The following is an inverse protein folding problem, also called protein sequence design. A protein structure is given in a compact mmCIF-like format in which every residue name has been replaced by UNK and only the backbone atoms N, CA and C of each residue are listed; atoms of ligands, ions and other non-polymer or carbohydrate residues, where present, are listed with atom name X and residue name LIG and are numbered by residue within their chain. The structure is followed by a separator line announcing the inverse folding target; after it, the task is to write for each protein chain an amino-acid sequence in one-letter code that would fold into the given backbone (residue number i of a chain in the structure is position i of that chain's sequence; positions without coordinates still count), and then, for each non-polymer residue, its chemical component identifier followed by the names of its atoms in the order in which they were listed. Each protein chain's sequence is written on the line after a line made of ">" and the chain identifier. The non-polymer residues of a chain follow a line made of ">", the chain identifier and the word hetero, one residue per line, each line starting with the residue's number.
data_IF_874634948255
#
_entry.id   IF_874634948255
#
_cell.length_a   1.000
_cell.length_b   1.000
_cell.length_c   1.000
_cell.angle_alpha   90.00
_cell.angle_beta   90.00
_cell.angle_gamma   90.00
#
_symmetry.space_group_name_H-M   'P 1'
#
loop_
_entity.id
_entity.type
_entity.pdbx_description
1 polymer ?
#
# COMPACT_ATOMS: atom_id res chain seq x y z
N UNK A 1 -7.01 -0.40 12.03
CA UNK A 1 -7.32 -1.05 13.00
C UNK A 1 -7.27 -1.17 14.71
N UNK A 2 -7.95 -1.33 15.45
CA UNK A 2 -7.12 -1.06 16.90
C UNK A 2 -5.89 -1.62 16.54
N UNK A 3 -5.22 -1.41 18.29
CA UNK A 3 -3.68 -2.36 18.13
C UNK A 3 -4.37 -4.11 18.35
N UNK A 4 -5.26 -4.61 19.02
CA UNK A 4 -5.76 -5.84 19.20
C UNK A 4 -5.96 -6.70 17.39
N UNK A 5 -6.93 -5.72 16.66
CA UNK A 5 -7.04 -6.34 15.76
C UNK A 5 -5.60 -6.37 14.54
N UNK A 6 -4.91 -5.56 14.56
CA UNK A 6 -3.63 -5.76 13.79
C UNK A 6 -2.46 -6.86 14.28
N UNK A 7 -2.94 -7.36 15.25
CA UNK A 7 -2.25 -8.26 15.89
C UNK A 7 -2.70 -9.80 15.40
N UNK A 8 -3.64 -9.48 14.38
CA UNK A 8 -4.41 -10.85 14.01
C UNK A 8 -4.04 -10.99 12.41
N UNK A 9 -3.26 -9.70 11.89
CA UNK A 9 -2.37 -9.75 10.49
C UNK A 9 -1.61 -10.86 11.03
N UNK A 10 -0.36 -11.62 10.30
CA UNK A 10 0.63 -12.22 10.10
C UNK A 10 1.81 -11.51 10.26
N UNK A 11 2.37 -11.34 11.28
CA UNK A 11 3.49 -9.96 11.86
C UNK A 11 4.55 -9.43 11.15
N UNK A 12 4.56 -10.46 9.94
CA UNK A 12 4.83 -9.12 8.36
C UNK A 12 4.65 -8.00 8.36
N UNK A 13 3.39 -8.87 7.88
CA UNK A 13 2.26 -7.82 7.35
C UNK A 13 2.14 -6.82 8.03
N UNK A 14 1.74 -7.22 9.62
CA UNK A 14 1.60 -5.73 10.19
C UNK A 14 1.99 -5.10 10.39
N UNK A 15 3.55 -5.18 10.80
CA UNK A 15 4.86 -4.26 10.62
C UNK A 15 4.38 -3.41 9.18
N UNK A 16 4.23 -4.10 7.68
CA UNK A 16 4.29 -3.32 7.35
C UNK A 16 2.54 -2.16 7.01
N UNK A 17 2.02 -2.71 7.21
CA UNK A 17 0.28 -2.22 7.41
C UNK A 17 0.63 -0.81 8.92
N UNK A 18 1.10 -1.25 9.08
CA UNK A 18 1.83 -0.17 10.75
C UNK A 18 2.64 0.86 10.14
N UNK A 19 3.58 0.44 9.69
CA UNK A 19 4.19 1.37 8.99
C UNK A 19 3.66 2.46 7.77
N UNK A 20 2.69 2.03 7.07
CA UNK A 20 2.09 2.67 6.14
C UNK A 20 0.97 3.88 7.27
N UNK A 21 0.38 3.08 7.84
CA UNK A 21 -1.01 3.81 8.25
C UNK A 21 -0.08 5.12 9.49
N UNK A 22 1.55 4.63 10.22
CA UNK A 22 1.96 6.19 10.45
C UNK A 22 2.09 6.69 9.58
N UNK A 23 2.67 6.67 8.49
CA UNK A 23 3.49 7.55 6.79
C UNK A 23 2.02 8.47 6.95
N UNK A 24 1.35 7.64 6.44
CA UNK A 24 -0.27 8.26 5.98
C UNK A 24 -1.07 9.30 7.23
N UNK A 25 -0.89 9.13 8.57
CA UNK A 25 -0.87 9.77 9.36
C UNK A 25 -0.76 11.10 10.05
N UNK A 26 0.96 10.92 9.45
CA UNK A 26 2.17 11.99 9.76
C UNK A 26 1.39 12.85 8.26
N UNK A 27 1.51 12.74 7.00
CA UNK A 27 0.60 13.32 5.57
C UNK A 27 -0.40 14.17 5.93
N UNK A 28 -1.59 13.45 6.86
CA UNK A 28 -2.76 13.82 7.54
C UNK A 28 -2.00 15.22 8.33
N UNK A 29 -1.75 14.70 8.92
CA UNK A 29 -1.08 15.63 9.90
C UNK A 29 -0.36 17.03 9.49
N UNK A 30 0.40 17.20 8.66
CA UNK A 30 1.54 18.03 8.08
C UNK A 30 0.47 18.79 7.21
N UNK A 31 -0.61 18.19 6.44
CA UNK A 31 -1.39 19.10 5.79
C UNK A 31 -2.75 19.55 6.45
N UNK A 32 -2.73 19.29 7.23
CA UNK A 32 -3.83 19.77 8.59
C UNK A 32 -3.12 20.83 8.96
N UNK A 33 -2.20 20.77 9.59
CA UNK A 33 -1.10 22.12 9.71
C UNK A 33 -0.79 23.48 9.09
N UNK A 34 -0.40 22.83 7.63
CA UNK A 34 -1.07 23.99 6.64
C UNK A 34 -1.76 24.41 6.55
N UNK A 35 -2.88 23.82 5.91
CA UNK A 35 -4.52 24.23 5.55
C UNK A 35 -5.35 24.60 6.45
N UNK A 36 -4.59 24.37 8.20
CA UNK A 36 -6.04 25.03 8.59
C UNK A 36 -7.51 23.73 8.60
N UNK A 37 -7.65 23.22 8.05
CA UNK A 37 -8.50 22.61 7.62
C UNK A 37 -8.46 20.99 7.04
N UNK A 38 -9.95 20.67 6.86
CA UNK A 38 -9.36 18.89 6.01
C UNK A 38 -10.07 19.47 4.48
N UNK A 39 -9.20 19.46 3.85
CA UNK A 39 -8.63 19.73 2.47
C UNK A 39 -9.42 18.02 1.60
N UNK A 40 -9.93 18.19 0.36
CA UNK A 40 -10.64 16.85 -0.59
C UNK A 40 -8.97 15.64 -0.25
N UNK A 41 -8.02 16.11 -0.44
CA UNK A 41 -6.78 15.35 -0.21
C UNK A 41 -7.03 14.59 1.35
N UNK A 42 -6.88 15.60 2.58
CA UNK A 42 -6.79 15.19 3.89
C UNK A 42 -8.60 14.24 3.52
N UNK A 43 -9.32 14.26 3.76
CA UNK A 43 -10.71 13.92 3.20
C UNK A 43 -10.32 12.08 2.70
N UNK A 44 -9.85 12.37 1.47
CA UNK A 44 -9.77 11.38 0.73
C UNK A 44 -8.73 10.34 1.86
N UNK A 45 -7.28 10.63 2.41
CA UNK A 45 -6.76 10.01 3.05
C UNK A 45 -7.71 9.08 4.21
N UNK A 46 -8.30 10.55 5.32
CA UNK A 46 -9.39 9.67 6.26
C UNK A 46 -9.89 8.54 5.62
N UNK A 47 -10.70 8.68 4.70
CA UNK A 47 -11.70 7.54 4.02
C UNK A 47 -10.72 6.57 4.07
N UNK A 48 -9.92 5.98 3.19
CA UNK A 48 -8.84 5.58 2.87
C UNK A 48 -8.29 4.31 4.22
N UNK A 49 -8.12 5.22 5.33
CA UNK A 49 -7.48 5.05 6.74
C UNK A 49 -8.72 4.42 7.50
N UNK A 50 -9.80 4.82 7.36
CA UNK A 50 -11.26 4.20 7.70
C UNK A 50 -11.42 2.71 6.84
N UNK A 51 -11.19 2.70 5.67
CA UNK A 51 -11.19 1.25 4.48
C UNK A 51 -10.51 0.28 5.11
N UNK A 52 -9.48 0.78 5.67
CA UNK A 52 -8.65 0.07 6.03
C UNK A 52 -8.76 -0.64 7.49
N UNK A 53 -9.61 0.10 7.91
CA UNK A 53 -10.47 -0.37 9.21
C UNK A 53 -9.58 0.25 10.32
N UNK A 54 -8.96 1.42 10.47
CA UNK A 54 -8.68 2.50 11.20
C UNK A 54 -9.67 3.31 12.25
N UNK A 55 -9.73 3.07 13.68
CA UNK A 55 -10.37 3.77 14.50
C UNK A 55 -10.27 5.64 14.26
N UNK A 56 -11.92 5.78 13.95
CA UNK A 56 -11.98 7.17 13.59
C UNK A 56 -11.21 7.78 15.04
N UNK A 57 -11.62 7.48 16.22
CA UNK A 57 -11.49 7.54 17.47
C UNK A 57 -9.83 8.04 17.43
N UNK A 58 -9.38 7.05 17.28
CA UNK A 58 -7.56 6.92 16.85
C UNK A 58 -7.42 8.01 16.54
N UNK A 59 -7.81 8.32 14.97
CA UNK A 59 -7.10 8.99 13.82
C UNK A 59 -7.48 10.18 14.64
N UNK A 60 -8.47 10.58 15.09
CA UNK A 60 -8.70 11.67 15.69
C UNK A 60 -7.98 12.80 16.96
N UNK A 61 -7.91 11.82 17.96
CA UNK A 61 -6.87 11.38 18.93
C UNK A 61 -5.26 11.64 18.52
N UNK A 62 -5.07 11.42 17.22
CA UNK A 62 -3.46 11.65 16.89
C UNK A 62 -3.33 13.01 16.30
N UNK A 63 -4.59 13.87 15.73
CA UNK A 63 -4.05 15.06 15.08
C UNK A 63 -4.76 15.86 16.29
N UNK A 64 -5.26 15.60 16.84
CA UNK A 64 -5.62 16.47 18.43
C UNK A 64 -4.36 16.89 19.28
N UNK A 65 -3.59 15.55 19.31
CA UNK A 65 -2.53 15.42 20.04
C UNK A 65 -1.22 15.96 19.26
N UNK A 66 -1.15 16.05 18.15
CA UNK A 66 -0.33 16.69 17.21
C UNK A 66 -0.48 18.04 16.88
N UNK A 67 -1.52 19.01 17.34
CA UNK A 67 -2.01 20.29 16.94
C UNK A 67 -2.03 20.34 18.51
N UNK A 68 -2.04 20.32 19.43
CA UNK A 68 -1.87 20.82 21.23
C UNK A 68 -0.52 22.01 21.29
N UNK A 69 -0.19 22.10 20.43
CA UNK A 69 1.30 23.16 20.28
C UNK A 69 0.84 23.60 19.16
N UNK A 70 -0.24 24.19 18.48
CA UNK A 70 -1.17 24.86 17.77
C UNK A 70 -1.88 25.63 18.13
N UNK A 71 -2.58 26.76 17.86
CA UNK A 71 -3.80 27.50 17.69
C UNK A 71 -4.82 26.76 16.87
N UNK A 72 -4.31 25.73 16.53
CA UNK A 72 -5.24 25.23 15.89
C UNK A 72 -6.61 23.72 16.74
N UNK A 73 -7.64 23.86 17.10
CA UNK A 73 -8.41 22.66 17.55
C UNK A 73 -8.93 21.87 16.58
N UNK A 74 -8.81 20.18 16.69
CA UNK A 74 -9.11 19.53 16.11
C UNK A 74 -10.88 18.78 16.35
N UNK A 75 -11.55 19.58 17.54
CA UNK A 75 -13.22 19.55 17.15
C UNK A 75 -13.46 20.62 16.54
N UNK A 76 -12.89 21.82 16.10
CA UNK A 76 -13.30 23.24 14.81
C UNK A 76 -13.03 22.14 13.90
N UNK A 77 -11.88 21.92 13.28
CA UNK A 77 -11.40 20.98 12.04
C UNK A 77 -12.87 20.24 11.47
N UNK A 78 -12.92 19.36 12.44
CA UNK A 78 -13.98 18.35 12.14
C UNK A 78 -15.31 19.05 11.97
N UNK A 79 -15.84 19.90 12.61
CA UNK A 79 -17.23 20.52 12.64
C UNK A 79 -16.90 21.50 11.16
N UNK A 80 -15.80 22.45 10.65
CA UNK A 80 -16.06 22.49 9.80
C UNK A 80 -15.94 21.82 8.41
N UNK A 81 -14.96 20.97 8.35
CA UNK A 81 -15.39 19.47 7.40
C UNK A 81 -16.82 19.09 7.47
N UNK A 82 -17.13 18.16 8.26
CA UNK A 82 -18.60 17.94 8.65
C UNK A 82 -20.07 18.85 7.97
N UNK A 83 -19.70 19.84 7.48
CA UNK A 83 -20.78 21.43 6.87
C UNK A 83 -19.85 21.40 5.30
N UNK A 84 -18.87 21.18 5.29
CA UNK A 84 -18.42 21.61 3.56
C UNK A 84 -18.93 20.24 3.11
N UNK A 85 -19.23 21.06 1.25
CA UNK A 85 -19.98 20.26 0.88
C UNK A 85 -19.34 19.22 -0.41
N UNK A 86 -17.68 19.20 -0.52
CA UNK A 86 -16.72 18.69 -0.79
C UNK A 86 -16.42 17.23 -0.06
N UNK A 87 -16.95 16.85 1.21
CA UNK A 87 -16.79 15.70 2.19
C UNK A 87 -17.52 14.57 1.56
N UNK A 88 -16.74 13.71 1.22
CA UNK A 88 -17.23 12.75 0.55
C UNK A 88 -17.90 11.33 1.37
N UNK A 89 -17.86 12.02 2.81
CA UNK A 89 -18.38 10.90 3.85
C UNK A 89 -18.46 11.48 5.14
N UNK A 90 -19.44 12.21 5.62
CA UNK A 90 -19.87 12.80 6.62
C UNK A 90 -19.88 12.10 7.81
N UNK A 91 -19.91 10.87 7.97
CA UNK A 91 -19.88 9.92 9.20
C UNK A 91 -18.37 9.74 9.46
N UNK A 92 -17.44 10.11 9.22
CA UNK A 92 -16.07 10.48 9.34
C UNK A 92 -16.01 11.20 10.09
N UNK A 93 -16.48 12.41 10.25
CA UNK A 93 -16.38 13.45 11.11
C UNK A 93 -17.70 13.53 12.68
N UNK A 94 -18.45 12.95 12.27
CA UNK A 94 -19.70 12.78 13.10
C UNK A 94 -19.39 11.81 14.20
N UNK A 95 -20.25 12.04 15.07
CA UNK A 95 -20.01 10.99 16.63
C UNK A 95 -20.66 10.00 16.04
N UNK A 96 -21.72 9.82 15.26
CA UNK A 96 -22.54 8.46 14.62
C UNK A 96 -21.67 7.78 13.97
N UNK A 97 -22.23 6.25 14.89
CA UNK A 97 -21.90 4.95 13.79
C UNK A 97 -20.81 4.01 14.32
N UNK A 98 -20.59 3.23 13.95
CA UNK A 98 -19.09 2.10 14.15
C UNK A 98 -18.11 2.61 14.64
N UNK A 99 -16.75 2.88 14.89
CA UNK A 99 -15.89 3.93 15.29
C UNK A 99 -14.74 3.09 14.50
N UNK A 100 -14.91 1.78 14.16
CA UNK A 100 -14.31 0.84 13.11
C UNK A 100 -14.43 -0.35 12.62
N UNK A 101 -14.48 -0.52 11.54
CA UNK A 101 -14.96 -2.23 10.86
C UNK A 101 -13.83 -3.27 10.98
N UNK A 102 -14.28 -3.87 11.93
CA UNK A 102 -13.15 -5.13 12.40
C UNK A 102 -12.55 -5.85 11.38
N UNK A 103 -11.40 -6.30 11.72
CA UNK A 103 -10.22 -7.81 10.50
C UNK A 103 -11.85 -8.59 9.79
N UNK A 104 -12.61 -9.23 10.85
CA UNK A 104 -13.12 -10.40 10.55
C UNK A 104 -14.49 -9.79 9.33
N UNK A 105 -15.26 -8.61 9.49
CA UNK A 105 -15.82 -8.17 9.05
C UNK A 105 -15.53 -7.60 7.82
N UNK A 106 -14.56 -6.97 7.65
CA UNK A 106 -13.42 -6.16 6.45
C UNK A 106 -13.10 -6.81 4.98
N UNK A 107 -13.70 -7.06 4.27
CA UNK A 107 -13.82 -8.59 3.05
C UNK A 107 -12.54 -7.63 2.65
N UNK A 108 -12.90 -6.55 1.83
CA UNK A 108 -11.73 -5.53 1.31
C UNK A 108 -10.32 -6.45 1.76
N UNK A 109 -10.07 -5.94 3.06
CA UNK A 109 -8.71 -6.12 3.88
C UNK A 109 -8.40 -7.38 3.57
N UNK A 110 -9.31 -8.59 3.98
CA UNK A 110 -9.14 -9.87 3.95
C UNK A 110 -8.91 -10.50 2.52
N UNK A 111 -9.11 -9.97 1.13
CA UNK A 111 -8.73 -9.67 0.12
C UNK A 111 -7.38 -9.48 -0.55
N UNK A 112 -6.81 -8.11 0.15
CA UNK A 112 -5.37 -7.62 -0.21
C UNK A 112 -4.12 -8.62 0.63
N UNK A 113 -4.63 -8.97 2.24
CA UNK A 113 -4.30 -10.14 3.09
C UNK A 113 -3.98 -11.38 2.13
N UNK A 114 -4.93 -11.64 1.73
CA UNK A 114 -5.23 -13.02 1.02
C UNK A 114 -3.92 -12.88 -0.45
N UNK A 115 -4.33 -11.59 -1.10
CA UNK A 115 -3.59 -11.72 -2.08
C UNK A 115 -1.81 -11.45 -2.36
N UNK A 116 -1.75 -10.30 -1.05
CA UNK A 116 -0.04 -10.60 -0.44
C UNK A 116 0.63 -12.36 -0.38
N UNK A 117 -0.44 -12.75 0.73
CA UNK A 117 -0.23 -14.71 1.21
C UNK A 117 0.18 -15.38 -0.31
N UNK A 118 -1.20 -15.18 -1.19
CA UNK A 118 -1.44 -15.77 -2.65
C UNK A 118 0.56 -15.43 -3.40
N UNK A 119 0.93 -14.67 -3.36
CA UNK A 119 1.98 -13.47 -3.95
C UNK A 119 3.02 -14.17 -3.38
N UNK A 120 3.34 -14.08 -2.03
CA UNK A 120 4.66 -14.53 -1.61
C UNK A 120 4.19 -16.08 -0.94
N UNK A 121 3.36 -16.61 -1.77
CA UNK A 121 3.22 -18.12 -1.56
C UNK A 121 5.19 -19.01 -1.99
N UNK A 122 5.29 -19.98 -1.41
CA UNK A 122 6.50 -20.57 -2.19
C UNK A 122 7.41 -19.78 -1.92
N UNK A 123 7.86 -18.52 -1.07
CA UNK A 123 9.05 -17.75 -1.69
C UNK A 123 9.68 -18.02 -0.36
N UNK A 124 11.06 -17.59 -0.37
CA UNK A 124 11.93 -17.35 1.05
C UNK A 124 11.40 -16.52 2.25
N UNK A 125 10.71 -15.75 1.80
CA UNK A 125 9.64 -14.91 2.86
C UNK A 125 8.51 -14.70 2.88
N UNK A 126 7.34 -15.60 3.53
CA UNK A 126 6.13 -15.58 3.20
C UNK A 126 5.88 -13.78 3.61
N UNK A 127 5.13 -13.58 2.70
CA UNK A 127 4.09 -11.98 3.39
C UNK A 127 5.33 -11.13 3.54
N UNK A 128 6.24 -11.62 3.31
CA UNK A 128 7.37 -10.17 3.28
C UNK A 128 7.57 -10.20 1.95
N UNK A 129 8.52 -9.08 1.31
CA UNK A 129 8.90 -9.21 -0.01
C UNK A 129 8.16 -9.12 -1.10
N UNK A 130 6.92 -8.72 -1.04
CA UNK A 130 5.37 -8.74 -1.71
C UNK A 130 6.16 -8.48 -2.98
N UNK A 131 6.72 -7.22 -3.52
CA UNK A 131 7.13 -7.39 -4.59
C UNK A 131 8.10 -7.98 -5.32
N UNK A 132 8.54 -9.00 -4.91
CA UNK A 132 9.67 -9.98 -4.87
C UNK A 132 11.02 -9.48 -6.03
N UNK A 133 11.31 -8.68 -4.94
CA UNK A 133 12.44 -7.59 -5.76
C UNK A 133 13.87 -8.89 -5.06
N UNK A 134 14.93 -8.80 -5.70
CA UNK A 134 16.23 -9.58 -5.34
C UNK A 134 17.41 -8.72 -5.49
N UNK A 135 17.41 -7.07 -5.11
CA UNK A 135 18.36 -5.91 -5.03
C UNK A 135 18.94 -6.68 -3.70
N UNK A 136 20.42 -6.49 -3.85
CA UNK A 136 21.19 -6.31 -2.74
C UNK A 136 21.04 -7.83 -1.97
N UNK A 137 20.40 -9.38 -2.66
CA UNK A 137 20.60 -10.33 -2.04
C UNK A 137 21.91 -10.75 -3.11
N UNK A 138 22.39 -11.62 -2.11
CA UNK A 138 24.01 -12.44 -2.33
C UNK A 138 23.82 -13.69 -2.68
N UNK A 139 24.27 -14.60 -3.79
CA UNK A 139 23.79 -15.73 -4.41
C UNK A 139 25.11 -16.22 -2.77
N UNK A 140 24.40 -17.47 -2.66
CA UNK A 140 25.05 -18.68 -1.54
C UNK A 140 24.62 -19.87 -2.88
N UNK A 141 26.05 -20.84 -2.79
CA UNK A 141 26.11 -21.65 -3.21
C UNK A 141 24.61 -22.94 -3.57
N UNK A 142 24.72 -23.87 -4.86
CA UNK A 142 23.13 -24.33 -4.84
C UNK A 142 21.74 -23.43 -5.45
N UNK A 143 22.15 -22.25 -6.03
CA UNK A 143 21.03 -21.01 -6.81
C UNK A 143 20.16 -21.02 -5.40
N UNK A 144 20.51 -20.97 -4.31
CA UNK A 144 19.84 -19.97 -2.93
C UNK A 144 20.10 -18.56 -2.79
N UNK A 145 19.37 -17.30 -2.35
CA UNK A 145 19.86 -16.39 -2.44
C UNK A 145 19.91 -15.93 -0.95
N UNK A 146 20.83 -15.44 -0.09
CA UNK A 146 20.44 -14.66 1.15
C UNK A 146 20.21 -13.55 1.47
N UNK A 147 19.78 -13.31 1.85
CA UNK A 147 18.67 -11.50 2.24
C UNK A 147 20.01 -10.76 3.23
N UNK A 148 19.81 -9.83 2.86
CA UNK A 148 21.01 -8.77 3.53
C UNK A 148 20.24 -7.84 4.06
N UNK A 149 20.88 -7.07 5.37
CA UNK A 149 20.07 -6.29 6.26
C UNK A 149 19.56 -5.12 5.18
N UNK A 150 20.18 -5.25 4.20
CA UNK A 150 19.89 -4.04 2.93
C UNK A 150 18.75 -4.27 1.94
N UNK A 151 18.84 -5.53 1.72
CA UNK A 151 17.74 -6.40 0.83
C UNK A 151 16.68 -5.70 1.64
N UNK A 152 16.78 -6.38 2.97
CA UNK A 152 15.40 -6.11 3.95
C UNK A 152 15.13 -5.09 3.56
N UNK A 153 15.86 -4.39 4.08
CA UNK A 153 15.60 -2.13 4.27
C UNK A 153 15.07 -2.08 2.74
N UNK A 154 15.52 -2.05 1.86
CA UNK A 154 14.79 -2.26 0.34
C UNK A 154 13.40 -2.50 0.35
N UNK A 155 13.38 -3.97 0.54
CA UNK A 155 11.93 -4.84 0.62
C UNK A 155 11.03 -4.58 1.24
N UNK A 156 11.26 -3.76 2.63
CA UNK A 156 10.17 -2.95 3.42
C UNK A 156 9.76 -1.73 2.98
N UNK A 157 10.32 -1.30 2.07
CA UNK A 157 10.55 0.23 1.69
C UNK A 157 9.44 0.07 0.36
N UNK A 158 10.05 -0.93 -0.50
CA UNK A 158 8.57 -1.20 -1.21
C UNK A 158 7.40 -1.91 -1.08
N UNK A 159 7.15 -2.89 -0.01
CA UNK A 159 6.15 -3.72 0.44
C UNK A 159 5.46 -2.49 1.13
N UNK A 160 6.11 -1.14 1.40
CA UNK A 160 4.78 -0.40 2.26
C UNK A 160 4.38 0.80 0.85
N UNK A 161 5.08 0.60 0.09
CA UNK A 161 4.74 1.32 -0.79
C UNK A 161 3.38 1.06 -2.05
N UNK A 162 3.95 -0.63 -2.05
CA UNK A 162 2.75 -1.11 -3.04
C UNK A 162 1.63 -1.38 -2.07
N UNK A 163 1.49 -1.88 -0.49
CA UNK A 163 0.35 -1.45 0.11
C UNK A 163 -0.04 0.05 -0.09
N UNK A 164 0.39 0.90 -0.06
CA UNK A 164 0.06 2.19 -0.36
C UNK A 164 -0.66 2.59 -2.01
N UNK A 165 -0.16 1.83 -2.65
CA UNK A 165 -0.97 1.57 -4.14
C UNK A 165 -2.18 0.93 -4.02
N UNK A 166 -2.31 -0.33 -3.72
CA UNK A 166 -3.29 -1.24 -3.17
C UNK A 166 -4.54 -0.66 -2.68
N UNK A 167 -4.09 0.14 -1.54
CA UNK A 167 -5.05 0.45 -0.37
C UNK A 167 -5.45 1.74 -1.26
N UNK A 168 -5.09 2.62 -1.97
CA UNK A 168 -5.44 4.04 -2.59
C UNK A 168 -4.92 4.71 -2.06
N UNK A 169 -3.98 4.84 -0.79
CA UNK A 169 -3.49 5.59 0.26
C UNK A 169 -2.42 6.48 -0.93
N UNK A 170 -2.23 5.93 -1.57
CA UNK A 170 -0.67 6.44 -2.36
C UNK A 170 -0.98 6.12 -4.04
N UNK A 171 -0.98 7.82 -4.71
CA UNK A 171 -0.16 7.32 -6.30
C UNK A 171 1.06 6.52 -6.34
N UNK A 172 0.86 5.41 -7.67
CA UNK A 172 2.21 5.22 -8.22
C UNK A 172 3.32 6.36 -8.26
N UNK A 173 3.28 7.59 -8.60
CA UNK A 173 4.21 8.61 -8.45
C UNK A 173 5.13 8.99 -6.92
N UNK A 174 3.41 8.96 -6.46
CA UNK A 174 4.23 9.57 -4.72
C UNK A 174 4.64 8.31 -4.07
N UNK A 175 4.50 7.02 -4.35
CA UNK A 175 4.51 6.26 -3.33
C UNK A 175 5.99 5.31 -4.06
N UNK A 176 6.72 5.29 -5.28
CA UNK A 176 7.73 5.38 -5.93
C UNK A 176 8.75 6.36 -5.46
N UNK A 177 8.31 7.65 -5.44
CA UNK A 177 8.64 8.40 -5.36
C UNK A 177 8.84 8.54 -3.42
N UNK A 178 8.69 8.14 -2.73
CA UNK A 178 8.48 8.01 -1.25
C UNK A 178 9.59 7.29 -1.14
N UNK A 179 9.64 5.82 -2.06
CA UNK A 179 10.75 4.98 -1.87
C UNK A 179 12.29 5.57 -2.35
N UNK A 180 12.02 6.13 -3.69
CA UNK A 180 13.42 6.73 -3.96
C UNK A 180 14.31 7.50 -2.76
N UNK A 181 13.47 8.68 -2.39
CA UNK A 181 13.57 9.80 -1.38
C UNK A 181 14.24 8.50 -0.17
N UNK A 182 13.62 8.06 0.68
CA UNK A 182 14.16 7.01 1.56
C UNK A 182 15.32 6.38 1.26
N UNK A 183 15.69 5.80 0.13
CA UNK A 183 16.85 5.14 -0.28
C UNK A 183 17.90 6.33 -0.17
N UNK A 184 17.49 7.51 -1.13
CA UNK A 184 18.36 8.41 -1.51
C UNK A 184 18.58 9.35 0.07
N UNK A 185 18.24 9.32 1.33
CA UNK A 185 18.36 9.59 1.84
C UNK A 185 19.25 9.02 2.93
N UNK A 186 18.93 7.90 2.80
CA UNK A 186 19.88 6.38 3.48
C UNK A 186 21.70 6.62 2.83
N UNK A 187 21.64 7.49 2.05
CA UNK A 187 23.02 6.97 1.41
C UNK A 187 22.83 5.91 0.01
N UNK A 188 21.52 4.93 -0.35
CA UNK A 188 21.63 4.09 -1.29
C UNK A 188 21.48 4.85 -3.08
N UNK A 189 22.17 4.83 -3.56
CA UNK A 189 21.90 5.22 -4.98
C UNK A 189 21.68 4.15 -5.99
N UNK A 190 22.37 3.12 -6.09
CA UNK A 190 22.11 1.89 -7.24
C UNK A 190 22.05 0.44 -6.14
N UNK A 191 21.40 -0.31 -7.22
CA UNK A 191 20.83 -1.44 -6.74
C UNK A 191 21.53 -2.64 -7.25
N UNK A 192 22.24 -3.47 -6.80
CA UNK A 192 22.64 -4.66 -7.26
C UNK A 192 22.13 -5.85 -7.08
N UNK A 193 22.25 -6.50 -8.33
CA UNK A 193 21.30 -8.33 -8.39
C UNK A 193 22.78 -9.39 -8.19
N UNK A 194 22.35 -9.65 -7.99
CA UNK A 194 23.32 -11.38 -7.94
C UNK A 194 23.67 -11.89 -9.26
N UNK A 195 22.74 -11.49 -10.28
CA UNK A 195 22.78 -11.50 -11.65
C UNK A 195 24.30 -10.93 -12.15
N UNK A 196 24.83 -9.67 -11.53
CA UNK A 196 25.90 -8.81 -12.09
C UNK A 196 25.54 -7.52 -12.21
N UNK A 197 24.21 -7.15 -12.51
CA UNK A 197 23.67 -6.15 -12.93
C UNK A 197 23.43 -5.17 -11.48
N UNK A 198 23.63 -3.72 -12.18
CA UNK A 198 23.49 -2.82 -11.00
C UNK A 198 22.48 -2.19 -11.69
N UNK A 199 21.53 -1.60 -11.18
CA UNK A 199 20.54 -0.25 -11.54
C UNK A 199 20.31 0.49 -10.89
N UNK A 200 20.36 2.15 -10.86
CA UNK A 200 19.97 3.34 -10.15
C UNK A 200 18.49 2.84 -9.31
N UNK A 201 18.31 3.56 -8.37
CA UNK A 201 17.43 3.47 -7.49
C UNK A 201 15.68 3.69 -7.92
N UNK A 202 16.20 4.84 -8.88
CA UNK A 202 14.81 5.15 -9.76
C UNK A 202 14.49 3.90 -10.81
N UNK A 203 15.26 3.32 -11.15
CA UNK A 203 15.20 2.22 -12.38
C UNK A 203 14.34 0.85 -11.43
N UNK A 204 15.23 0.52 -10.20
CA UNK A 204 15.01 -0.67 -9.47
C UNK A 204 13.58 -0.40 -8.80
N UNK A 205 13.37 0.61 -7.91
CA UNK A 205 12.07 0.93 -7.27
C UNK A 205 11.10 1.15 -7.95
N UNK A 206 10.91 1.36 -9.58
CA UNK A 206 9.95 1.95 -10.29
C UNK A 206 9.48 0.47 -10.67
N UNK A 207 10.71 -0.34 -11.46
CA UNK A 207 10.57 -2.19 -11.51
C UNK A 207 9.74 -2.68 -10.53
N UNK A 208 10.14 -2.62 -9.28
CA UNK A 208 9.87 -3.72 -8.49
C UNK A 208 8.26 -3.56 -7.91
N UNK A 209 7.89 -1.99 -7.83
CA UNK A 209 6.80 -1.49 -7.27
C UNK A 209 5.21 -1.84 -8.75
N UNK A 210 6.31 -1.51 -9.66
CA UNK A 210 4.69 -1.74 -10.97
C UNK A 210 5.24 -3.27 -11.17
N UNK A 211 5.63 -4.10 -10.97
CA UNK A 211 5.91 -5.23 -11.11
C UNK A 211 4.83 -6.07 -10.08
N UNK A 212 4.76 -5.72 -8.83
CA UNK A 212 4.57 -6.22 -7.51
C UNK A 212 3.31 -5.97 -7.86
N UNK A 213 2.86 -4.91 -8.32
CA UNK A 213 1.28 -4.52 -8.21
C UNK A 213 0.67 -4.88 -9.07
N UNK A 214 1.13 -5.27 -9.92
CA UNK A 214 0.04 -5.98 -11.61
C UNK A 214 0.23 -7.77 -11.29
N UNK A 215 1.36 -8.01 -10.12
CA UNK A 215 0.77 -9.68 -9.94
C UNK A 215 0.28 -9.53 -8.92
N UNK A 216 -0.21 -8.87 -7.48
CA UNK A 216 -1.13 -8.54 -6.81
C UNK A 216 -2.30 -8.34 -7.08
N UNK A 217 -2.67 -7.93 -8.40
CA UNK A 217 -3.85 -7.41 -8.88
C UNK A 217 -4.21 -8.76 -9.58
N UNK A 218 -3.43 -9.48 -10.57
CA UNK A 218 -3.74 -10.90 -10.99
C UNK A 218 -4.36 -11.97 -9.65
N UNK A 219 -3.58 -11.18 -8.59
CA UNK A 219 -3.98 -12.75 -7.50
C UNK A 219 -5.51 -12.11 -6.86
N UNK A 220 -5.74 -10.80 -6.82
CA UNK A 220 -6.93 -10.38 -6.70
C UNK A 220 -7.78 -10.91 -8.34
N UNK A 221 -7.56 -10.81 -8.81
CA UNK A 221 -8.85 -11.18 -10.35
C UNK A 221 -8.92 -12.96 -10.02
N UNK A 222 -7.67 -13.39 -9.56
CA UNK A 222 -7.71 -14.72 -9.50
C UNK A 222 -9.09 -15.27 -8.32
N UNK A 223 -9.25 -14.71 -6.96
CA UNK A 223 -9.85 -14.55 -6.02
C UNK A 223 -11.13 -14.27 -6.57
N UNK A 224 -11.10 -13.71 -7.15
CA UNK A 224 -12.52 -13.07 -7.71
C UNK A 224 -13.41 -13.96 -8.84
N UNK A 225 -12.23 -14.56 -9.52
CA UNK A 225 -12.61 -15.55 -10.60
C UNK A 225 -13.02 -16.99 -9.63
N UNK A 226 -12.89 -17.15 -8.91
CA UNK A 226 -13.01 -18.05 -7.42
C UNK A 226 -14.15 -18.25 -7.01
N UNK A 227 -14.68 -16.60 -6.62
CA UNK A 227 -15.59 -16.57 -5.80
C UNK A 227 -16.91 -16.26 -6.76
N UNK A 228 -16.88 -16.16 -7.86
CA UNK A 228 -17.85 -15.61 -9.17
C UNK A 228 -18.11 -16.68 -9.91
N UNK A 229 -16.99 -17.57 -9.55
CA UNK A 229 -16.81 -19.20 -10.68
C UNK A 229 -16.83 -18.60 -12.34
N UNK A 230 -15.87 -17.57 -12.91
CA UNK A 230 -16.07 -17.26 -13.77
C UNK A 230 -14.13 -18.20 -14.85
N UNK A 231 -14.22 -18.28 -15.62
CA UNK A 231 -12.83 -18.73 -16.38
C UNK A 231 -12.43 -18.01 -16.82
N UNK A 232 -13.09 -16.95 -17.79
CA UNK A 232 -12.85 -15.69 -18.61
C UNK A 232 -12.05 -14.27 -17.91
N UNK A 233 -10.88 -14.03 -18.54
CA UNK A 233 -10.57 -12.35 -18.22
C UNK A 233 -10.69 -11.80 -19.44
N UNK A 234 -10.79 -10.27 -19.53
CA UNK A 234 -10.07 -9.57 -20.27
C UNK A 234 -8.76 -9.02 -20.08
N UNK A 235 -7.56 -8.93 -20.82
CA UNK A 235 -6.46 -8.51 -21.18
C UNK A 235 -6.92 -7.00 -21.32
N UNK A 236 -6.07 -6.05 -20.48
CA UNK A 236 -6.39 -4.22 -20.78
C UNK A 236 -5.53 -4.44 -22.09
N UNK A 237 -5.80 -3.04 -22.83
CA UNK A 237 -5.66 -2.32 -24.36
C UNK A 237 -5.15 -0.95 -23.46
N UNK A 238 -3.52 -0.88 -24.06
CA UNK A 238 -2.65 0.62 -23.90
C UNK A 238 -2.15 0.54 -24.89
N UNK A 239 -1.28 1.79 -25.08
CA UNK A 239 -0.94 2.58 -25.90
C UNK A 239 0.17 2.13 -25.88
N UNK A 240 1.67 1.98 -26.56
CA UNK A 240 2.44 1.86 -26.75
C UNK A 240 3.14 -0.12 -26.52
N UNK A 241 2.41 -0.87 -26.82
CA UNK A 241 2.67 -2.23 -26.21
C UNK A 241 3.80 -2.90 -27.35
N UNK A 242 4.49 -3.86 -27.01
CA UNK A 242 4.82 -3.85 -28.20
C UNK A 242 4.28 -5.30 -29.20
N UNK A 243 4.92 -5.18 -30.76
CA UNK A 243 3.87 -5.56 -31.84
C UNK A 243 3.60 -7.12 -30.74
N UNK A 244 4.53 -7.64 -30.34
CA UNK A 244 4.38 -9.14 -29.51
C UNK A 244 3.04 -9.73 -28.67
N UNK A 245 3.01 -7.97 -27.86
CA UNK A 245 1.53 -8.27 -26.67
C UNK A 245 0.39 -7.73 -27.73
N UNK A 246 0.96 -6.77 -28.63
CA UNK A 246 -0.49 -6.13 -29.50
C UNK A 246 -1.80 -7.37 -29.66
N UNK A 247 -1.44 -8.74 -30.04
CA UNK A 247 -1.88 -9.13 -30.28
C UNK A 247 -2.78 -9.92 -29.03
N UNK A 248 -2.12 -9.63 -27.76
CA UNK A 248 -3.13 -9.69 -26.53
C UNK A 248 -4.60 -9.18 -25.98
N UNK A 249 -3.86 -7.61 -26.40
CA UNK A 249 -4.37 -6.82 -25.98
C UNK A 249 -6.11 -6.29 -26.01
N UNK A 250 -7.02 -6.34 -25.08
CA UNK A 250 -8.48 -6.08 -25.23
C UNK A 250 -9.43 -7.11 -25.95
N UNK A 251 -8.48 -8.46 -25.75
CA UNK A 251 -9.33 -9.78 -25.87
C UNK A 251 -9.02 -10.44 -24.84
N UNK A 252 -10.35 -11.44 -25.02
CA UNK A 252 -10.81 -12.41 -23.58
C UNK A 252 -9.92 -13.50 -23.50
N UNK A 253 -9.24 -13.98 -23.08
CA UNK A 253 -8.82 -15.66 -22.46
C UNK A 253 -9.81 -16.21 -21.50
N UNK A 254 -9.81 -17.73 -21.65
CA UNK A 254 -9.53 -18.69 -20.94
C UNK A 254 -8.38 -18.46 -19.64
N UNK A 255 -8.69 -18.48 -18.08
CA UNK A 255 -7.40 -18.37 -17.25
C UNK A 255 -7.54 -19.88 -17.18
N UNK A 256 -6.11 -20.58 -17.71
CA UNK A 256 -5.44 -21.58 -16.92
C UNK A 256 -4.83 -21.84 -16.00
N UNK A 257 -4.99 -22.17 -15.15
CA UNK A 257 -4.69 -22.56 -13.70
C UNK A 257 -3.38 -23.36 -13.63
#
# INVERSE_FOLDING_TARGET
>A
MTPEELEKLPKPLERTMTALELSIMDEIIQRIKEAAQVTPVIDWLLIRMDAIGTSRIRIKQLIGKALEKTDLQVDDIYEQAARSDYIRNKEIYEAAGRDYLPYRDNQWLQQVVDAAKRQTKDTLRPLENITQTTGFNVPMGGGKKVFTPLSEYLERSLDKAMLGITTGTKTYSQAIGDVIDEMTASGIRTVDYASGKSDRIEVAARRAVMTGVAQMTAKIVEKNMEELGTEYVEVDWHMGSRPSHMVWQGKVFKWNK
#
